data_IF_703230509813
#
_entry.id   IF_703230509813
#
_cell.length_a   1.000
_cell.length_b   1.000
_cell.length_c   1.000
_cell.angle_alpha   90.00
_cell.angle_beta   90.00
_cell.angle_gamma   90.00
#
_symmetry.space_group_name_H-M   'P 1'
#
loop_
_entity.id
_entity.type
_entity.pdbx_description
1 polymer ?
#
# COMPACT_ATOMS: atom_id res chain seq x y z
N UNK A 1 -3.02 -8.90 -4.51
CA UNK A 1 -1.63 -7.97 -4.27
C UNK A 1 -2.61 -6.80 -3.28
N UNK A 2 -3.98 -6.31 -3.18
CA UNK A 2 -4.29 -5.53 -2.51
C UNK A 2 -4.66 -4.69 -3.63
N UNK A 3 -5.86 -3.55 -2.73
CA UNK A 3 -6.07 -2.35 -3.11
C UNK A 3 -7.39 -1.82 -2.61
N UNK A 4 -8.37 -0.87 -3.03
CA UNK A 4 -9.38 -0.55 -2.83
C UNK A 4 -10.47 -1.63 -2.63
N UNK A 5 -10.89 -2.68 -3.53
CA UNK A 5 -11.41 -3.77 -4.06
C UNK A 5 -11.08 -5.02 -3.02
N UNK A 6 -10.40 -4.62 -1.82
CA UNK A 6 -9.92 -5.81 -0.76
C UNK A 6 -8.42 -6.62 -1.97
N UNK A 7 -8.08 -7.78 -0.72
CA UNK A 7 -6.99 -8.49 -1.16
C UNK A 7 -7.54 -9.74 -1.25
N UNK A 8 -7.29 -10.96 -2.21
CA UNK A 8 -7.52 -12.32 -2.39
C UNK A 8 -6.15 -12.98 -2.12
N UNK A 9 -6.39 -14.37 -1.31
CA UNK A 9 -5.13 -15.35 -1.88
C UNK A 9 -5.64 -16.53 -2.06
N UNK A 10 -4.85 -17.10 -2.79
CA UNK A 10 -5.14 -18.77 -3.16
C UNK A 10 -5.02 -20.17 -2.15
N UNK A 11 -5.79 -20.09 -1.47
CA UNK A 11 -6.03 -21.09 -0.59
C UNK A 11 -7.24 -22.30 0.00
N UNK A 12 -6.84 -23.34 0.86
CA UNK A 12 -7.57 -23.79 1.35
C UNK A 12 -7.79 -23.32 2.55
N UNK A 13 -9.35 -22.36 2.63
CA UNK A 13 -9.64 -22.07 3.66
C UNK A 13 -9.77 -22.84 5.18
N UNK A 14 -9.45 -22.61 6.76
CA UNK A 14 -9.68 -23.26 7.70
C UNK A 14 -11.32 -23.49 7.67
N UNK A 15 -11.88 -23.82 8.67
CA UNK A 15 -12.94 -24.18 8.57
C UNK A 15 -13.44 -23.02 9.94
N UNK A 16 -14.42 -23.10 9.33
CA UNK A 16 -15.12 -21.20 10.19
C UNK A 16 -16.32 -21.67 11.04
N UNK A 17 -16.78 -21.07 11.81
CA UNK A 17 -18.12 -21.10 12.75
C UNK A 17 -18.91 -20.94 11.74
N UNK A 18 -19.47 -20.58 10.50
CA UNK A 18 -20.42 -19.98 9.71
C UNK A 18 -20.63 -21.43 8.58
N UNK A 19 -19.07 -22.06 8.30
CA UNK A 19 -18.98 -23.23 7.46
C UNK A 19 -19.87 -24.30 7.69
N UNK A 20 -20.64 -24.87 6.62
CA UNK A 20 -21.06 -26.07 7.03
C UNK A 20 -20.52 -27.91 7.16
N UNK A 21 -19.82 -27.12 6.09
CA UNK A 21 -18.72 -28.61 5.68
C UNK A 21 -16.85 -28.09 5.99
N UNK A 22 -16.13 -28.74 6.17
CA UNK A 22 -14.43 -28.34 5.92
C UNK A 22 -14.36 -27.82 4.49
N UNK A 23 -13.98 -27.04 3.75
CA UNK A 23 -13.72 -27.15 2.64
C UNK A 23 -12.17 -28.52 2.33
N UNK A 24 -11.87 -29.00 1.19
CA UNK A 24 -10.90 -29.56 0.80
C UNK A 24 -10.14 -28.90 -0.25
N UNK A 25 -10.36 -28.12 -1.11
CA UNK A 25 -10.02 -27.24 -2.07
C UNK A 25 -9.60 -26.03 -2.09
N UNK A 26 -8.25 -25.88 -2.75
CA UNK A 26 -8.01 -24.40 -2.58
C UNK A 26 -8.62 -23.78 -3.45
N UNK A 27 -9.57 -22.65 -3.21
CA UNK A 27 -10.01 -21.40 -4.24
C UNK A 27 -9.30 -19.98 -3.32
N UNK A 28 -9.74 -19.16 -4.63
CA UNK A 28 -9.42 -17.21 -4.17
C UNK A 28 -10.28 -17.05 -3.58
N UNK A 29 -9.93 -16.72 -2.32
CA UNK A 29 -10.82 -16.24 -0.82
C UNK A 29 -10.17 -15.00 -0.57
N UNK A 30 -10.85 -14.28 0.44
CA UNK A 30 -10.59 -12.91 1.42
C UNK A 30 -9.49 -13.59 2.02
N UNK A 31 -8.11 -12.64 1.89
CA UNK A 31 -6.88 -12.07 2.64
C UNK A 31 -7.25 -11.98 3.93
N UNK A 32 -6.63 -11.54 4.89
CA UNK A 32 -6.20 -10.85 5.98
C UNK A 32 -4.77 -9.77 5.98
N UNK A 33 -5.07 -8.36 6.67
CA UNK A 33 -4.42 -7.65 6.72
C UNK A 33 -3.94 -7.03 7.58
N UNK A 34 -2.68 -6.24 8.32
CA UNK A 34 -2.47 -6.11 9.29
C UNK A 34 -2.32 -4.68 9.35
N UNK A 35 -3.15 -4.03 9.64
CA UNK A 35 -3.04 -2.34 9.63
C UNK A 35 -3.24 -1.77 11.07
N UNK A 36 -2.47 -0.46 11.47
CA UNK A 36 -2.72 0.35 12.38
C UNK A 36 -4.18 1.39 11.99
N UNK A 37 -4.74 1.15 12.64
CA UNK A 37 -5.90 1.81 12.56
C UNK A 37 -5.64 3.20 13.12
N UNK A 38 -7.08 4.19 13.13
CA UNK A 38 -7.13 5.59 13.45
C UNK A 38 -7.17 6.23 14.74
N UNK A 39 -7.31 4.99 15.74
CA UNK A 39 -7.25 4.38 17.21
C UNK A 39 -6.23 4.15 17.71
N UNK A 40 -5.21 3.71 16.95
CA UNK A 40 -3.62 3.56 17.26
C UNK A 40 -3.62 2.08 17.56
N UNK A 41 -4.74 1.18 17.53
CA UNK A 41 -4.91 -0.38 17.52
C UNK A 41 -4.69 -0.76 16.29
N UNK A 42 -3.82 -2.03 16.18
CA UNK A 42 -3.33 -2.98 14.97
C UNK A 42 -4.76 -3.98 15.26
N UNK A 43 -5.03 -3.97 13.93
CA UNK A 43 -6.51 -4.69 13.22
C UNK A 43 -5.69 -5.76 12.11
N UNK A 44 -6.14 -7.18 12.57
CA UNK A 44 -5.62 -8.58 11.64
C UNK A 44 -6.90 -8.68 11.31
N UNK A 45 -7.22 -8.42 10.22
CA UNK A 45 -8.38 -8.70 9.62
C UNK A 45 -9.12 -8.23 8.09
N UNK A 46 -9.80 -9.49 7.31
CA UNK A 46 -10.06 -9.45 6.05
C UNK A 46 -11.24 -8.05 5.31
N UNK A 47 -11.19 -7.71 6.53
CA UNK A 47 -12.45 -6.28 6.49
C UNK A 47 -10.88 -4.88 5.96
N UNK A 48 -9.67 -5.03 7.12
CA UNK A 48 -8.77 -4.23 6.54
C UNK A 48 -8.16 -3.73 5.52
N UNK A 49 -8.32 -5.31 4.77
CA UNK A 49 -7.79 -5.03 3.25
C UNK A 49 -8.12 -4.22 2.07
N UNK A 50 -9.51 -3.80 2.61
CA UNK A 50 -10.16 -2.66 2.04
C UNK A 50 -10.60 -1.02 3.07
N UNK A 51 -10.47 -1.17 4.68
CA UNK A 51 -11.02 -0.26 5.44
C UNK A 51 -9.92 0.73 5.69
N UNK A 52 -8.86 0.19 5.18
CA UNK A 52 -7.33 1.02 5.01
C UNK A 52 -7.25 2.02 4.27
N UNK A 53 -7.95 2.29 2.95
CA UNK A 53 -8.38 2.74 1.75
C UNK A 53 -9.50 4.11 1.58
N UNK A 54 -10.26 3.79 3.20
CA UNK A 54 -11.57 4.01 3.16
C UNK A 54 -11.64 5.72 2.72
N UNK A 55 -10.86 6.54 3.08
CA UNK A 55 -10.81 8.30 3.44
C UNK A 55 -10.84 8.15 1.57
N UNK A 56 -9.60 7.78 1.06
CA UNK A 56 -9.64 7.68 -0.67
C UNK A 56 -10.67 7.68 -1.22
N UNK A 57 -11.35 6.64 -1.25
CA UNK A 57 -12.46 5.84 -1.89
C UNK A 57 -13.82 7.03 -1.87
N UNK A 58 -13.49 7.48 -0.49
CA UNK A 58 -15.11 8.35 -0.27
C UNK A 58 -14.50 9.82 -0.72
N UNK A 59 -13.35 10.09 -0.34
CA UNK A 59 -13.09 11.62 -1.02
C UNK A 59 -13.21 11.41 -2.78
N UNK A 60 -12.98 10.56 -3.17
CA UNK A 60 -12.91 10.12 -4.54
C UNK A 60 -14.01 9.93 -5.46
N UNK A 61 -15.47 9.66 -4.51
CA UNK A 61 -16.49 8.98 -4.92
C UNK A 61 -17.51 10.69 -4.60
N UNK A 62 -16.84 11.39 -3.24
CA UNK A 62 -17.00 12.80 -2.94
C UNK A 62 -16.61 13.76 -4.32
N UNK A 63 -15.94 13.85 -5.04
CA UNK A 63 -15.35 14.74 -5.71
C UNK A 63 -16.07 14.30 -6.99
N UNK A 64 -16.51 13.28 -7.41
CA UNK A 64 -17.10 12.69 -8.61
C UNK A 64 -18.00 13.24 -8.51
N UNK A 65 -19.38 13.39 -7.76
CA UNK A 65 -20.58 13.84 -7.38
C UNK A 65 -20.24 15.59 -7.51
N UNK A 66 -19.21 16.45 -7.02
CA UNK A 66 -18.96 17.90 -7.45
C UNK A 66 -18.98 17.83 -8.72
N UNK A 67 -18.25 17.03 -9.67
CA UNK A 67 -17.65 17.28 -10.87
C UNK A 67 -19.27 16.37 -11.99
N UNK A 68 -20.19 16.38 -11.61
CA UNK A 68 -21.77 16.39 -11.98
C UNK A 68 -22.36 18.09 -11.94
N UNK A 69 -21.65 18.65 -11.30
CA UNK A 69 -22.68 19.96 -10.86
C UNK A 69 -21.86 21.02 -11.31
N UNK A 70 -20.29 20.86 -11.14
CA UNK A 70 -19.63 22.04 -11.01
C UNK A 70 -18.90 22.04 -12.27
N UNK A 71 -18.04 23.17 -12.48
CA UNK A 71 -17.12 23.39 -13.95
C UNK A 71 -15.65 22.67 -13.29
N UNK A 72 -14.81 22.05 -14.32
CA UNK A 72 -13.76 21.62 -14.31
C UNK A 72 -12.86 22.61 -13.11
N UNK A 73 -13.13 24.12 -13.17
CA UNK A 73 -11.66 25.02 -12.38
C UNK A 73 -12.71 25.03 -11.00
N UNK A 74 -13.78 24.53 -10.95
CA UNK A 74 -15.09 24.80 -9.36
C UNK A 74 -14.98 23.41 -8.51
N UNK A 75 -14.27 22.50 -9.26
CA UNK A 75 -13.74 20.79 -8.74
C UNK A 75 -12.41 20.86 -8.61
N UNK A 76 -12.35 20.16 -7.67
CA UNK A 76 -10.90 19.05 -7.50
C UNK A 76 -10.52 18.06 -8.06
N UNK A 77 -9.31 17.75 -8.70
CA UNK A 77 -8.95 16.85 -9.85
C UNK A 77 -7.88 15.65 -9.12
N UNK A 78 -7.57 14.44 -9.33
CA UNK A 78 -6.98 13.66 -8.54
C UNK A 78 -5.42 14.05 -9.03
N UNK A 79 -4.24 13.81 -8.52
CA UNK A 79 -2.86 14.40 -8.59
C UNK A 79 -2.25 13.27 -9.06
N UNK A 80 -1.10 13.50 -9.76
CA UNK A 80 -1.03 12.42 -10.90
C UNK A 80 0.56 12.05 -10.28
N UNK A 81 0.49 10.64 -9.45
CA UNK A 81 1.46 10.39 -8.78
C UNK A 81 2.15 9.52 -10.11
N UNK A 82 3.83 10.31 -9.73
CA UNK A 82 4.65 9.55 -10.93
C UNK A 82 5.73 8.62 -9.94
N UNK A 83 6.86 7.79 -10.36
CA UNK A 83 7.86 7.15 -9.91
C UNK A 83 8.89 8.17 -10.68
N UNK A 84 9.76 8.47 -9.97
CA UNK A 84 11.42 8.73 -10.80
C UNK A 84 12.30 7.78 -10.94
N UNK A 85 11.61 6.57 -10.86
CA UNK A 85 12.61 5.49 -11.03
C UNK A 85 11.78 4.29 -11.66
N UNK A 86 12.06 3.55 -12.13
CA UNK A 86 11.07 2.24 -12.51
C UNK A 86 10.25 1.71 -10.95
N UNK A 87 9.30 0.92 -11.45
CA UNK A 87 8.35 0.48 -10.78
C UNK A 87 8.62 -0.82 -10.35
N UNK A 88 9.57 -1.67 -10.76
CA UNK A 88 10.24 -2.79 -9.98
C UNK A 88 12.14 -2.78 -10.34
N UNK A 89 12.13 -3.36 -8.95
CA UNK A 89 13.32 -3.00 -8.76
C UNK A 89 14.21 -4.37 -8.00
N UNK A 90 15.59 -4.44 -8.48
CA UNK A 90 16.58 -5.19 -7.84
C UNK A 90 17.07 -4.75 -6.79
N UNK A 91 17.51 -5.81 -5.75
CA UNK A 91 18.34 -5.49 -4.58
C UNK A 91 18.83 -6.56 -3.86
N UNK A 92 19.90 -6.70 -2.95
CA UNK A 92 20.31 -7.60 -2.57
C UNK A 92 19.96 -7.08 -0.43
N UNK A 93 20.26 -8.24 0.24
CA UNK A 93 20.03 -7.98 1.65
C UNK A 93 20.70 -7.05 2.15
N UNK A 94 20.52 -5.84 2.75
CA UNK A 94 21.64 -4.82 3.20
C UNK A 94 21.45 -3.49 2.51
N UNK A 95 21.36 -3.74 1.28
CA UNK A 95 21.21 -2.66 -0.14
C UNK A 95 20.41 -1.53 0.78
N UNK A 96 20.78 -0.05 0.08
CA UNK A 96 19.96 1.34 0.11
C UNK A 96 19.02 1.33 -1.13
N UNK A 97 18.24 1.67 -0.86
CA UNK A 97 17.15 1.42 -1.99
C UNK A 97 16.34 2.94 -1.92
N UNK A 98 16.56 3.57 -2.65
CA UNK A 98 16.41 4.79 -3.20
C UNK A 98 14.89 5.30 -3.76
N UNK A 99 14.47 5.64 -3.17
CA UNK A 99 12.50 5.76 -4.13
C UNK A 99 12.58 7.18 -4.34
N UNK A 100 11.88 7.63 -5.13
CA UNK A 100 11.51 8.51 -5.52
C UNK A 100 10.09 9.28 -6.13
N UNK A 101 9.59 10.13 -5.87
CA UNK A 101 8.00 10.30 -6.14
C UNK A 101 8.26 11.56 -7.37
N UNK A 102 9.57 12.22 -7.92
CA UNK A 102 9.73 12.96 -8.20
C UNK A 102 8.61 12.92 -10.10
N UNK A 103 8.25 14.32 -10.37
CA UNK A 103 7.41 14.07 -11.28
C UNK A 103 6.04 14.28 -11.36
N UNK A 104 5.62 13.81 -9.65
CA UNK A 104 4.09 13.90 -9.42
C UNK A 104 3.84 15.35 -9.88
N UNK A 105 2.80 15.15 -10.02
CA UNK A 105 2.14 16.55 -10.11
C UNK A 105 0.15 16.63 -9.82
N UNK A 106 -0.14 17.79 -9.46
CA UNK A 106 -1.48 18.24 -9.52
C UNK A 106 -2.05 18.75 -11.19
N UNK A 107 -2.80 18.72 -11.75
CA UNK A 107 -3.50 19.32 -12.13
C UNK A 107 -3.93 20.99 -12.18
N UNK A 108 -4.95 20.83 -10.92
CA UNK A 108 -5.50 22.31 -9.88
C UNK A 108 -4.10 23.09 -9.64
N UNK A 109 -2.98 22.72 -9.81
CA UNK A 109 -2.02 23.59 -8.76
C UNK A 109 -1.93 22.85 -7.63
N UNK A 110 -2.71 22.99 -6.36
CA UNK A 110 -2.58 22.08 -5.24
C UNK A 110 -1.67 21.17 -4.77
N UNK A 111 -1.28 21.60 -3.63
CA UNK A 111 0.72 20.82 -2.79
C UNK A 111 0.15 19.72 -3.18
N UNK A 112 1.02 19.12 -2.72
CA UNK A 112 0.76 17.83 -2.59
C UNK A 112 2.28 16.96 -1.66
N UNK A 113 0.98 16.05 -0.67
CA UNK A 113 1.44 15.33 0.56
C UNK A 113 2.14 14.15 -0.29
N UNK A 114 3.28 13.68 -0.04
CA UNK A 114 3.56 12.27 -0.05
C UNK A 114 3.43 11.23 1.02
N UNK A 115 3.61 10.01 1.01
CA UNK A 115 3.27 9.15 2.17
C UNK A 115 3.86 8.13 1.72
N UNK A 116 5.30 6.93 1.74
CA UNK A 116 6.05 5.93 1.62
C UNK A 116 5.59 5.37 2.48
N UNK A 117 4.97 3.77 2.58
CA UNK A 117 4.62 3.16 3.32
C UNK A 117 4.92 1.19 2.72
N UNK A 118 5.67 0.53 4.09
CA UNK A 118 5.66 -0.98 3.40
C UNK A 118 4.01 -1.57 3.62
N UNK A 119 4.20 -2.39 2.27
CA UNK A 119 2.85 -3.49 1.97
C UNK A 119 3.55 -4.89 2.40
N UNK A 120 3.68 -5.83 3.12
CA UNK A 120 4.16 -6.79 3.37
C UNK A 120 3.51 -7.92 2.85
N UNK A 121 1.92 -8.18 3.02
CA UNK A 121 1.28 -8.93 3.30
C UNK A 121 1.07 -9.36 1.81
N UNK A 122 0.76 -8.55 0.32
CA UNK A 122 1.18 -9.03 -0.90
C UNK A 122 2.95 -9.55 -0.96
N UNK A 123 3.37 -9.13 -0.44
CA UNK A 123 5.34 -9.62 -1.07
C UNK A 123 5.65 -11.42 -0.41
N UNK A 124 6.63 -11.84 -0.45
CA UNK A 124 7.00 -13.07 -0.29
C UNK A 124 8.00 -12.58 0.51
N UNK A 125 9.16 -11.54 0.46
CA UNK A 125 9.93 -11.13 1.61
C UNK A 125 9.48 -11.45 2.82
N UNK A 126 9.85 -12.82 3.73
CA UNK A 126 8.83 -12.76 5.31
C UNK A 126 10.39 -12.29 5.66
N UNK A 127 9.97 -11.71 6.17
CA UNK A 127 10.40 -11.19 7.49
C UNK A 127 10.16 -11.45 9.29
N UNK A 128 10.46 -12.17 9.74
CA UNK A 128 10.04 -12.01 11.24
C UNK A 128 9.77 -11.09 12.17
N UNK A 129 8.54 -10.88 11.95
CA UNK A 129 7.35 -9.90 12.86
C UNK A 129 7.19 -10.26 13.97
N UNK A 130 7.53 -10.52 15.20
CA UNK A 130 6.85 -10.92 16.46
C UNK A 130 6.01 -9.71 15.97
N UNK A 131 4.76 -9.73 16.25
CA UNK A 131 3.19 -8.61 16.74
C UNK A 131 3.42 -7.20 17.02
N UNK A 132 4.93 -7.19 16.92
CA UNK A 132 6.07 -5.72 17.33
C UNK A 132 6.93 -5.46 16.22
N UNK A 133 6.83 -4.96 15.48
CA UNK A 133 7.62 -4.21 14.31
C UNK A 133 8.63 -4.53 14.43
N UNK A 134 9.24 -4.71 13.27
CA UNK A 134 10.47 -3.80 12.32
C UNK A 134 9.64 -3.65 11.00
N UNK A 135 8.99 -2.64 11.05
CA UNK A 135 8.52 -2.26 10.19
C UNK A 135 9.70 -1.96 9.26
N UNK A 136 9.84 -2.04 7.65
CA UNK A 136 11.02 -1.55 6.90
C UNK A 136 10.81 0.27 7.34
N UNK A 137 11.86 0.53 8.17
CA UNK A 137 12.05 1.90 8.30
C UNK A 137 12.28 2.51 7.00
N UNK A 138 11.12 3.37 6.24
CA UNK A 138 11.56 4.60 5.36
C UNK A 138 11.86 5.62 5.72
N UNK A 139 13.33 6.05 5.49
CA UNK A 139 13.77 7.47 5.72
C UNK A 139 12.96 8.41 5.04
N UNK A 140 12.52 9.29 5.49
CA UNK A 140 12.22 10.58 4.77
C UNK A 140 10.48 9.96 3.75
N UNK A 141 10.11 9.17 4.59
CA UNK A 141 8.66 8.36 4.14
C UNK A 141 7.58 9.43 3.91
N UNK A 142 7.67 11.07 4.27
CA UNK A 142 6.65 11.69 4.01
C UNK A 142 7.22 12.68 2.85
N UNK A 143 8.62 12.70 2.16
CA UNK A 143 8.82 13.94 1.62
C UNK A 143 9.12 12.90 0.23
N UNK A 144 9.34 13.67 -1.27
CA UNK A 144 9.31 13.18 -2.50
C UNK A 144 10.64 12.28 -2.78
N UNK A 145 11.45 12.32 -1.95
CA UNK A 145 12.35 10.99 -1.63
C UNK A 145 12.98 10.75 -0.49
N UNK A 146 12.46 9.16 -0.49
CA UNK A 146 12.91 8.55 0.22
C UNK A 146 13.89 7.22 0.42
N UNK A 147 13.98 6.76 1.29
CA UNK A 147 14.88 5.61 0.91
C UNK A 147 14.63 4.61 2.32
N UNK A 148 15.20 3.30 2.06
CA UNK A 148 15.07 2.15 2.60
C UNK A 148 15.86 1.60 2.59
N UNK A 149 16.27 0.49 4.30
CA UNK A 149 17.45 -0.30 3.64
C UNK A 149 16.54 -1.69 3.44
N UNK A 150 17.21 -2.25 2.78
CA UNK A 150 17.00 -4.03 2.70
C UNK A 150 17.16 -4.89 3.97
N UNK A 151 16.34 -5.75 4.56
CA UNK A 151 16.80 -6.10 6.29
C UNK A 151 17.45 -7.06 5.97
N UNK A 152 18.26 -7.49 6.89
CA UNK A 152 19.61 -8.22 6.82
C UNK A 152 19.03 -9.32 7.96
N UNK A 153 18.61 -8.71 9.16
CA UNK A 153 17.91 -9.69 10.16
C UNK A 153 16.46 -10.05 9.88
N UNK A 154 16.14 -11.42 10.98
CA UNK A 154 15.05 -11.81 11.09
C UNK A 154 14.26 -12.34 9.66
N UNK A 155 15.37 -12.40 8.81
CA UNK A 155 14.65 -13.07 7.37
C UNK A 155 14.59 -14.50 7.43
N UNK A 156 13.41 -14.90 7.19
CA UNK A 156 12.95 -16.36 6.96
C UNK A 156 14.15 -16.81 5.86
N UNK A 157 14.08 -17.97 5.91
CA UNK A 157 14.40 -18.95 4.26
C UNK A 157 12.85 -18.43 3.28
N UNK A 158 13.41 -18.42 2.18
CA UNK A 158 14.89 -18.67 1.66
C UNK A 158 15.82 -17.47 1.54
N UNK A 159 15.07 -16.43 2.36
CA UNK A 159 16.14 -14.74 2.60
C UNK A 159 15.91 -14.20 1.05
N UNK A 160 15.29 -14.68 0.50
CA UNK A 160 14.94 -13.71 -1.56
C UNK A 160 12.88 -13.79 -1.21
N UNK A 161 12.57 -13.02 -2.02
CA UNK A 161 11.37 -12.43 -2.45
C UNK A 161 11.06 -11.37 -2.62
N UNK A 162 9.70 -10.91 -2.99
CA UNK A 162 9.40 -9.51 -3.49
C UNK A 162 9.13 -8.43 -2.04
N UNK A 163 9.47 -7.03 -1.83
CA UNK A 163 8.84 -6.32 -1.18
C UNK A 163 7.92 -5.42 -1.59
N UNK A 164 6.67 -5.45 -1.14
CA UNK A 164 6.08 -4.20 -1.82
C UNK A 164 5.94 -3.14 -1.16
N UNK A 165 6.18 -1.81 -1.87
CA UNK A 165 6.09 0.00 -1.19
C UNK A 165 5.00 0.00 -1.80
N UNK A 166 4.64 1.20 -1.27
CA UNK A 166 3.21 2.28 -1.87
C UNK A 166 3.61 3.64 -1.36
N UNK A 167 3.66 4.56 -2.93
CA UNK A 167 3.43 5.59 -2.79
C UNK A 167 2.20 6.04 -2.97
N UNK A 168 1.96 7.11 -1.49
CA UNK A 168 0.57 7.58 -1.80
C UNK A 168 0.86 9.22 -1.71
N UNK A 169 0.01 10.03 -3.03
CA UNK A 169 0.31 11.03 -3.39
C UNK A 169 -1.28 11.67 -2.74
N UNK A 170 -0.85 12.76 -2.32
CA UNK A 170 -2.24 13.52 -1.59
C UNK A 170 -2.55 14.78 -1.94
N UNK A 171 -2.91 15.18 -2.65
CA UNK A 171 -3.77 16.90 -2.59
C UNK A 171 -3.90 17.47 -1.57
N UNK A 172 -4.42 18.96 -1.76
CA UNK A 172 -4.63 19.54 -0.34
C UNK A 172 -5.95 20.31 -1.30
N UNK A 173 -6.47 19.72 -1.92
CA UNK A 173 -7.50 20.35 -2.36
C UNK A 173 -9.03 19.49 -2.07
N UNK A 174 -10.16 20.13 -2.35
CA UNK A 174 -11.15 19.60 -1.52
C UNK A 174 -12.52 19.03 -2.22
N UNK A 175 -12.59 18.41 -2.08
CA UNK A 175 -12.00 17.12 -1.09
C UNK A 175 -10.67 16.45 -1.33
N UNK A 176 -9.94 15.96 -0.80
CA UNK A 176 -8.55 15.95 -1.13
C UNK A 176 -8.59 14.16 -1.52
N UNK A 177 -7.79 14.61 -2.69
CA UNK A 177 -7.61 12.98 -3.79
C UNK A 177 -6.32 12.63 -3.91
N UNK A 178 -6.27 11.32 -3.22
CA UNK A 178 -5.25 10.74 -3.49
C UNK A 178 -5.28 9.44 -4.72
N UNK A 179 -4.20 9.57 -4.90
CA UNK A 179 -2.99 8.64 -6.51
C UNK A 179 -2.26 7.61 -5.69
N UNK A 180 -2.27 6.58 -6.48
CA UNK A 180 -0.60 5.80 -5.87
C UNK A 180 0.35 5.10 -6.59
N UNK A 181 1.13 4.74 -6.64
CA UNK A 181 2.06 3.91 -7.25
C UNK A 181 2.66 3.23 -6.37
N UNK A 182 3.11 1.74 -6.98
CA UNK A 182 3.53 0.52 -6.73
C UNK A 182 4.98 0.70 -6.52
N UNK A 183 5.63 0.38 -5.74
CA UNK A 183 6.93 -0.16 -6.56
C UNK A 183 7.26 -1.87 -5.77
N UNK A 184 7.90 -2.66 -6.48
CA UNK A 184 8.31 -3.71 -6.07
C UNK A 184 9.69 -4.07 -5.99
N UNK A 185 10.22 -4.44 -5.00
CA UNK A 185 11.75 -4.76 -4.86
C UNK A 185 11.80 -6.40 -4.93
N UNK A 186 11.92 -7.08 -6.02
CA UNK A 186 12.90 -8.10 -5.85
C UNK A 186 14.12 -8.20 -5.13
N UNK A 187 14.01 -9.14 -4.05
CA UNK A 187 15.43 -9.27 -3.10
C UNK A 187 16.02 -10.45 -3.35
N UNK A 188 17.22 -10.90 -4.00
CA UNK A 188 18.14 -11.17 -4.37
C UNK A 188 18.76 -12.10 -3.82
N UNK A 189 19.69 -12.90 -3.65
CA UNK A 189 20.94 -13.69 -3.04
C UNK A 189 22.24 -12.60 -3.77
#
# INVERSE_FOLDING_TARGET
>A
WGGWGGRYEFYTPRMQKWFLQKETRPFWSDADDEVIGKDGHWYDTNHATIWRWREAYQNDFSARMDWTIKSYKDANHPPVAKLGHSDRLTAKKGDVIRLSAEGSSDPDGDALSYNWFYYPEPGTFTVSSARTHLPVTIKNFDQAKASFQVPTSRVMPPGEGTMHFILEVKDHGTPRLTRYRRVIVDVKK
#
